data_IF_025043305525
#
_entry.id   IF_025043305525
#
_cell.length_a   1.000
_cell.length_b   1.000
_cell.length_c   1.000
_cell.angle_alpha   90.00
_cell.angle_beta   90.00
_cell.angle_gamma   90.00
#
_symmetry.space_group_name_H-M   'P 1'
#
loop_
_entity.id
_entity.type
_entity.pdbx_description
1 polymer ?
#
# COMPACT_ATOMS: atom_id res chain seq x y z
N UNK A 1 -3.16 1.81 9.28
CA UNK A 1 -4.02 1.87 8.27
C UNK A 1 -4.14 2.58 6.97
N UNK A 2 -2.53 3.99 6.89
CA UNK A 2 -2.60 4.17 6.35
C UNK A 2 -1.76 4.11 5.04
N UNK A 3 -0.90 3.09 5.55
CA UNK A 3 -0.26 2.37 4.15
C UNK A 3 -1.15 1.12 3.64
N UNK A 4 -1.85 1.16 4.38
CA UNK A 4 -3.18 -0.03 3.66
C UNK A 4 -4.40 0.71 2.45
N UNK A 5 -4.17 2.17 2.58
CA UNK A 5 -4.75 2.58 1.57
C UNK A 5 -6.05 3.46 2.00
N UNK A 6 -6.17 3.50 3.44
CA UNK A 6 -7.21 4.13 4.28
C UNK A 6 -7.27 5.43 5.08
N UNK A 7 -8.70 6.36 5.03
CA UNK A 7 -8.69 7.42 5.86
C UNK A 7 -9.51 7.44 6.19
N UNK A 8 -9.62 7.95 7.86
CA UNK A 8 -10.66 7.69 8.39
C UNK A 8 -12.33 8.63 8.20
N UNK A 9 -12.96 8.30 8.49
CA UNK A 9 -14.27 9.79 7.80
C UNK A 9 -15.17 10.23 8.90
N UNK A 10 -14.29 10.36 10.00
CA UNK A 10 -14.78 11.00 11.12
C UNK A 10 -16.05 10.50 12.07
N UNK A 11 -16.07 9.11 11.59
CA UNK A 11 -17.34 8.14 12.18
C UNK A 11 -16.44 7.03 12.98
N UNK A 12 -16.26 7.75 14.15
CA UNK A 12 -15.64 6.28 14.99
C UNK A 12 -14.35 5.80 14.78
N UNK A 13 -14.45 4.45 14.49
CA UNK A 13 -13.19 4.19 13.62
C UNK A 13 -13.11 3.69 12.50
N UNK A 14 -14.39 3.57 11.79
CA UNK A 14 -14.66 4.11 10.55
C UNK A 14 -13.43 4.86 9.76
N UNK A 15 -12.78 3.60 8.42
CA UNK A 15 -11.88 3.94 7.44
C UNK A 15 -12.31 3.74 6.19
N UNK A 16 -11.91 4.06 5.07
CA UNK A 16 -12.43 4.05 3.87
C UNK A 16 -10.94 3.99 3.26
N UNK A 17 -11.30 3.42 2.17
CA UNK A 17 -10.29 2.90 0.82
C UNK A 17 -10.64 4.13 -0.15
N UNK A 18 -9.13 5.07 -0.72
CA UNK A 18 -9.20 5.75 -1.40
C UNK A 18 -9.32 5.89 -2.84
N UNK A 19 -9.53 3.97 -2.77
CA UNK A 19 -9.51 3.75 -4.55
C UNK A 19 -10.36 2.90 -4.63
N UNK A 20 -10.89 2.20 -3.93
CA UNK A 20 -12.06 0.92 -3.88
C UNK A 20 -13.48 1.28 -2.90
N UNK A 21 -13.52 2.49 -2.21
CA UNK A 21 -14.23 2.46 -1.38
C UNK A 21 -14.78 1.42 -0.22
N UNK A 22 -13.72 0.34 -0.24
CA UNK A 22 -14.04 -0.76 1.00
C UNK A 22 -14.17 0.24 2.40
N UNK A 23 -15.15 -0.17 3.10
CA UNK A 23 -15.44 0.48 4.23
C UNK A 23 -15.15 -1.16 5.48
N UNK A 24 -14.35 -0.69 6.32
CA UNK A 24 -13.85 -1.53 7.38
C UNK A 24 -14.50 -0.26 8.82
N UNK A 25 -15.06 -1.19 9.86
CA UNK A 25 -14.65 -0.82 11.56
C UNK A 25 -14.95 -1.72 12.37
N UNK A 26 -14.84 -1.03 13.68
CA UNK A 26 -14.82 -2.35 15.02
C UNK A 26 -13.71 -3.01 14.70
N UNK A 27 -12.84 -2.24 14.65
CA UNK A 27 -11.36 -2.41 14.32
C UNK A 27 -11.14 -3.50 16.04
N UNK A 28 -9.73 -4.04 15.75
CA UNK A 28 -9.32 -5.14 16.81
C UNK A 28 -7.97 -4.47 16.95
N UNK A 29 -7.30 -3.76 17.02
CA UNK A 29 -5.75 -3.40 17.24
C UNK A 29 -4.49 -4.42 17.11
N UNK A 30 -4.99 -6.03 18.04
CA UNK A 30 -3.97 -6.71 17.93
C UNK A 30 -4.49 -7.57 17.17
N UNK A 31 -5.28 -7.90 16.83
CA UNK A 31 -5.50 -8.77 15.72
C UNK A 31 -5.96 -8.42 14.21
N UNK A 32 -6.58 -7.32 13.85
CA UNK A 32 -6.99 -6.98 12.51
C UNK A 32 -5.67 -6.01 12.08
N UNK A 33 -5.10 -6.69 10.88
CA UNK A 33 -4.02 -6.21 10.12
C UNK A 33 -4.76 -5.67 9.28
N UNK A 34 -4.78 -4.11 9.09
CA UNK A 34 -5.25 -3.40 7.60
C UNK A 34 -4.84 -3.69 6.41
N UNK A 35 -3.89 -4.28 6.46
CA UNK A 35 -3.34 -4.44 4.38
C UNK A 35 -4.15 -5.97 4.24
N UNK A 36 -3.91 -6.98 5.36
CA UNK A 36 -4.94 -8.30 5.14
C UNK A 36 -6.16 -8.26 5.33
N UNK A 37 -6.89 -7.12 6.12
CA UNK A 37 -8.02 -7.19 5.93
C UNK A 37 -8.53 -6.34 4.21
N UNK A 38 -7.75 -5.40 3.74
CA UNK A 38 -8.09 -5.11 2.41
C UNK A 38 -7.88 -5.67 1.18
N UNK A 39 -6.26 -6.74 1.80
CA UNK A 39 -6.27 -7.57 0.61
C UNK A 39 -7.57 -9.19 0.94
N UNK A 40 -7.91 -8.89 1.60
CA UNK A 40 -8.94 -10.40 1.73
C UNK A 40 -10.19 -9.62 1.31
N UNK A 41 -10.83 -8.60 1.63
CA UNK A 41 -11.62 -8.09 1.27
C UNK A 41 -11.94 -7.53 -0.15
N UNK A 42 -11.14 -6.82 -0.65
CA UNK A 42 -11.03 -6.08 -1.68
C UNK A 42 -10.15 -6.43 -2.29
N UNK A 43 -9.24 -7.64 -2.95
CA UNK A 43 -8.68 -8.15 -3.80
C UNK A 43 -7.80 -7.62 -5.21
N UNK A 44 -9.15 -7.05 -5.78
CA UNK A 44 -9.07 -6.48 -7.06
C UNK A 44 -9.24 -4.84 -6.64
N UNK A 45 -9.18 -4.43 -5.72
CA UNK A 45 -8.72 -2.97 -5.29
C UNK A 45 -7.19 -2.49 -6.61
N UNK A 46 -7.10 -1.19 -7.00
CA UNK A 46 -5.95 -0.99 -7.73
C UNK A 46 -4.79 -0.78 -6.70
N UNK A 47 -5.37 -0.56 -5.40
CA UNK A 47 -4.63 0.03 -3.89
C UNK A 47 -3.80 -1.50 -3.35
N UNK A 48 -4.48 -2.23 -3.55
CA UNK A 48 -3.77 -3.93 -3.33
C UNK A 48 -3.22 -4.55 -4.25
N UNK A 49 -3.70 -4.16 -5.64
CA UNK A 49 -2.84 -4.50 -6.76
C UNK A 49 -1.41 -4.13 -6.89
N UNK A 50 -1.25 -2.92 -6.53
CA UNK A 50 -0.27 -2.19 -7.05
C UNK A 50 1.02 -1.94 -5.61
N UNK A 51 0.38 -2.12 -4.40
CA UNK A 51 1.09 -2.01 -3.32
C UNK A 51 0.82 -2.30 -2.30
N UNK A 52 0.38 -3.47 -2.21
CA UNK A 52 0.12 -4.70 -0.93
C UNK A 52 0.35 -6.14 -1.47
N UNK A 53 0.31 -6.22 -2.69
CA UNK A 53 0.24 -7.57 -3.08
C UNK A 53 1.93 -8.00 -4.24
N UNK A 54 2.65 -7.32 -4.22
CA UNK A 54 3.97 -7.14 -4.22
C UNK A 54 4.39 -5.69 -3.97
N UNK A 55 5.14 -5.94 -2.10
CA UNK A 55 5.55 -4.75 -1.91
C UNK A 55 6.82 -4.84 -2.93
N UNK A 56 7.12 -3.55 -3.34
CA UNK A 56 8.06 -3.41 -4.27
C UNK A 56 9.55 -3.42 -3.33
N UNK A 57 10.37 -4.94 -3.33
CA UNK A 57 11.36 -4.45 -2.71
C UNK A 57 12.73 -3.88 -3.81
N UNK A 58 12.23 -2.42 -3.43
CA UNK A 58 13.21 -1.77 -4.21
C UNK A 58 14.77 -1.73 -3.08
N UNK A 59 15.71 -3.22 -4.20
CA UNK A 59 17.29 -2.95 -3.86
C UNK A 59 17.34 -1.97 -5.12
N UNK A 60 17.07 -0.75 -4.81
CA UNK A 60 17.88 0.47 -5.04
C UNK A 60 19.51 0.11 -4.87
N UNK A 61 20.10 -0.39 -6.21
CA UNK A 61 21.73 -0.78 -6.91
C UNK A 61 22.28 0.84 -6.93
N UNK A 62 22.97 1.32 -6.28
CA UNK A 62 23.18 3.00 -6.62
C UNK A 62 24.59 2.01 -7.10
N UNK A 63 24.92 2.67 -8.70
CA UNK A 63 25.64 1.93 -9.18
C UNK A 63 26.60 3.22 -9.86
N UNK A 64 27.23 3.24 -9.07
CA UNK A 64 28.50 4.47 -8.92
C UNK A 64 29.19 3.70 -10.05
N UNK A 65 29.30 3.98 -11.26
CA UNK A 65 30.16 3.50 -12.40
C UNK A 65 31.22 4.47 -12.51
N UNK A 66 31.96 2.89 -12.05
CA UNK A 66 33.58 3.29 -12.62
C UNK A 66 34.14 1.83 -13.49
N UNK A 67 34.45 1.69 -14.50
CA UNK A 67 34.55 1.02 -15.09
C UNK A 67 36.13 -0.17 -14.68
N UNK A 68 35.93 -1.14 -14.86
CA UNK A 68 36.71 -2.36 -15.19
C UNK A 68 36.58 -3.59 -14.67
N UNK A 69 36.32 -4.72 -15.54
CA UNK A 69 36.94 -5.84 -16.18
C UNK A 69 36.58 -7.24 -15.36
N UNK A 70 35.40 -7.87 -15.88
CA UNK A 70 35.58 -9.56 -16.08
C UNK A 70 35.64 -10.23 -14.69
N UNK A 71 34.39 -11.51 -15.17
CA UNK A 71 34.74 -12.61 -14.88
C UNK A 71 32.66 -13.35 -15.29
N UNK A 72 32.53 -13.79 -16.43
CA UNK A 72 31.81 -14.91 -17.10
C UNK A 72 30.99 -15.91 -15.60
N UNK A 73 30.09 -16.03 -16.54
CA UNK A 73 28.90 -17.30 -15.54
C UNK A 73 27.45 -16.77 -15.75
N UNK A 74 26.90 -16.58 -17.14
CA UNK A 74 25.37 -16.99 -16.82
C UNK A 74 25.34 -18.62 -17.06
N UNK A 75 23.91 -18.85 -16.37
CA UNK A 75 23.26 -19.80 -16.85
C UNK A 75 21.83 -19.10 -16.58
N UNK A 76 20.99 -19.17 -18.08
CA UNK A 76 19.86 -19.42 -18.43
C UNK A 76 18.61 -19.28 -17.14
N UNK A 77 17.17 -19.10 -17.65
CA UNK A 77 16.09 -18.54 -17.21
C UNK A 77 15.36 -18.63 -15.85
N UNK A 78 15.19 -17.19 -16.20
CA UNK A 78 13.85 -16.99 -15.81
C UNK A 78 12.95 -16.35 -16.44
N UNK A 79 11.61 -17.13 -17.04
CA UNK A 79 10.84 -16.79 -17.75
C UNK A 79 10.36 -15.00 -17.73
N UNK A 80 10.67 -14.20 -19.05
CA UNK A 80 9.40 -13.29 -19.25
C UNK A 80 7.88 -13.77 -19.09
N UNK A 81 7.34 -14.01 -17.89
CA UNK A 81 6.08 -13.17 -17.81
C UNK A 81 5.88 -11.88 -16.71
N UNK A 82 6.74 -10.49 -17.84
CA UNK A 82 5.94 -9.51 -17.75
C UNK A 82 4.79 -9.37 -17.68
N UNK A 83 3.57 -9.97 -16.09
CA UNK A 83 3.11 -9.30 -15.77
C UNK A 83 3.20 -8.80 -14.81
N UNK A 84 3.99 -7.36 -15.47
CA UNK A 84 4.85 -6.50 -14.32
C UNK A 84 3.12 -5.58 -13.92
N UNK A 85 2.46 -5.98 -13.09
CA UNK A 85 1.43 -5.17 -12.77
C UNK A 85 1.82 -3.54 -12.84
N UNK A 86 1.43 -3.08 -13.69
CA UNK A 86 1.92 -1.58 -14.35
C UNK A 86 2.02 -0.84 -12.44
N UNK A 87 3.15 -0.46 -11.95
CA UNK A 87 3.19 0.87 -10.59
C UNK A 87 2.73 1.92 -11.58
N UNK A 88 2.20 2.04 -12.97
CA UNK A 88 2.07 3.31 -13.58
C UNK A 88 -0.10 3.17 -13.08
N UNK A 89 -0.41 2.09 -13.46
CA UNK A 89 -2.00 1.89 -13.03
C UNK A 89 -2.16 2.46 -12.30
N UNK A 90 -1.54 2.80 -10.75
CA UNK A 90 -2.26 3.67 -9.44
C UNK A 90 -2.19 5.31 -10.33
N UNK A 91 -1.05 5.66 -11.28
CA UNK A 91 -0.61 6.68 -11.61
C UNK A 91 -1.56 7.84 -12.42
N UNK A 92 -2.56 6.68 -12.95
CA UNK A 92 -3.64 7.15 -14.07
C UNK A 92 -4.70 6.83 -13.74
N UNK A 93 -5.25 6.60 -13.22
CA UNK A 93 -6.57 6.18 -12.21
C UNK A 93 -6.86 7.51 -10.71
N UNK A 94 -7.88 8.08 -11.67
CA UNK A 94 -8.22 8.74 -10.06
C UNK A 94 -8.69 8.34 -8.66
N UNK A 95 -8.32 8.61 -7.64
CA UNK A 95 -8.76 8.30 -6.36
C UNK A 95 -10.37 8.64 -6.67
N UNK A 96 -11.10 7.35 -6.05
CA UNK A 96 -12.55 7.85 -5.67
C UNK A 96 -12.95 8.66 -4.82
N UNK A 97 -11.87 9.33 -3.39
CA UNK A 97 -11.77 10.44 -2.55
C UNK A 97 -10.98 10.75 -2.62
N UNK A 98 -10.66 11.89 -3.72
CA UNK A 98 -9.66 12.81 -4.11
C UNK A 98 -9.17 13.90 -2.86
N UNK A 99 -10.28 14.06 -2.06
CA UNK A 99 -9.57 15.10 -1.13
C UNK A 99 -8.62 14.10 0.03
N UNK A 100 -8.48 12.76 -0.04
CA UNK A 100 -7.28 11.82 0.68
C UNK A 100 -6.59 11.72 0.06
N UNK A 101 -6.40 11.72 -1.25
CA UNK A 101 -5.39 11.35 -2.13
C UNK A 101 -4.27 12.15 -2.11
N UNK A 102 -3.66 13.00 -1.17
CA UNK A 102 -2.45 13.36 -0.74
C UNK A 102 -2.23 13.17 0.87
N UNK A 103 -0.87 12.67 0.69
CA UNK A 103 -0.45 11.99 2.06
C UNK A 103 -0.97 13.02 3.33
N UNK A 104 -0.72 13.72 3.59
CA UNK A 104 -0.78 15.07 4.95
C UNK A 104 -2.18 15.11 4.97
N UNK A 105 -3.07 15.00 4.02
CA UNK A 105 -4.62 15.43 4.45
C UNK A 105 -5.04 13.74 5.08
N UNK A 106 -4.74 12.62 4.50
CA UNK A 106 -4.58 11.68 4.87
C UNK A 106 -4.50 10.93 6.42
N UNK A 107 -3.61 11.42 6.71
CA UNK A 107 -2.54 11.40 7.72
C UNK A 107 -4.05 12.18 9.09
N UNK A 108 -4.06 13.49 8.85
CA UNK A 108 -5.19 14.27 9.60
C UNK A 108 -6.49 13.84 9.41
N UNK A 109 -6.57 13.07 8.57
CA UNK A 109 -8.15 12.21 9.21
C UNK A 109 -7.71 11.43 10.56
N UNK A 110 -6.94 10.95 10.74
CA UNK A 110 -6.83 10.17 12.15
C UNK A 110 -6.86 10.62 12.84
N UNK A 111 -7.16 12.09 13.39
CA UNK A 111 -7.02 13.26 14.45
C UNK A 111 -7.84 12.92 15.59
N UNK A 112 -8.84 12.31 15.09
CA UNK A 112 -9.75 11.72 15.96
C UNK A 112 -10.11 10.37 16.02
N UNK A 113 -8.89 9.66 15.99
CA UNK A 113 -9.07 8.17 16.10
C UNK A 113 -9.27 7.28 17.31
N UNK A 114 -10.04 6.82 17.84
CA UNK A 114 -10.21 6.22 19.22
C UNK A 114 -8.65 5.37 19.79
N UNK A 115 -8.53 5.85 21.01
CA UNK A 115 -7.51 5.59 21.78
C UNK A 115 -7.46 4.06 22.00
N UNK A 116 -8.88 3.31 22.45
CA UNK A 116 -8.66 2.11 22.34
C UNK A 116 -8.55 1.20 20.95
N UNK A 117 -8.05 2.17 19.33
CA UNK A 117 -7.80 1.63 18.47
C UNK A 117 -5.90 1.58 18.25
N UNK A 118 -5.50 2.83 18.99
CA UNK A 118 -4.28 2.60 19.15
C UNK A 118 -3.25 1.28 19.31
N UNK A 119 -2.49 0.32 18.79
CA UNK A 119 -2.08 -0.38 19.23
C UNK A 119 -1.37 0.12 20.77
N UNK A 120 -1.13 -0.08 21.87
CA UNK A 120 -0.40 0.68 22.95
C UNK A 120 0.90 -0.49 22.90
N UNK A 121 1.71 0.79 22.39
CA UNK A 121 3.38 0.18 21.95
C UNK A 121 3.55 0.74 23.63
N UNK A 122 3.78 -0.26 24.49
CA UNK A 122 4.85 -0.26 25.79
C UNK A 122 6.41 -0.54 25.21
#
# INVERSE_FOLDING_TARGET
>A
MIEAGFFNCNIGDRVICIYCNLIVQQWTPYTDDPCELHKTLSSNCIYVRARLMHPITSSITIVNEDSTTTTSGIPSSISNNLSSIQSSDIVFRAACNPAYSEIPKRHASFASWPNENLSLVD
#
